data_IF_628594762588
#
_entry.id   IF_628594762588
#
_cell.length_a   1.000
_cell.length_b   1.000
_cell.length_c   1.000
_cell.angle_alpha   90.00
_cell.angle_beta   90.00
_cell.angle_gamma   90.00
#
_symmetry.space_group_name_H-M   'P 1'
#
loop_
_entity.id
_entity.type
_entity.pdbx_description
1 polymer ?
#
# COMPACT_ATOMS: atom_id res chain seq x y z
N UNK A 1 -15.42 -1.19 -10.63
CA UNK A 1 -14.58 -1.25 -9.43
C UNK A 1 -14.27 -2.65 -9.36
N UNK A 2 -12.89 -2.36 -8.59
CA UNK A 2 -12.06 -3.80 -8.43
C UNK A 2 -12.25 -3.73 -7.00
N UNK A 3 -12.41 -5.61 -6.49
CA UNK A 3 -12.17 -6.00 -5.19
C UNK A 3 -10.94 -5.97 -4.99
N UNK A 4 -9.77 -6.01 -5.85
CA UNK A 4 -8.23 -5.87 -5.37
C UNK A 4 -7.63 -5.18 -6.00
N UNK A 5 -6.70 -4.38 -5.69
CA UNK A 5 -5.55 -3.52 -6.38
C UNK A 5 -4.43 -4.04 -6.17
N UNK A 6 -3.32 -4.49 -7.08
CA UNK A 6 -1.85 -4.56 -6.79
C UNK A 6 -1.28 -3.56 -6.92
N UNK A 7 -0.10 -3.09 -6.56
CA UNK A 7 0.71 -2.18 -7.25
C UNK A 7 2.35 -2.54 -6.61
N UNK A 8 3.19 -2.39 -7.95
CA UNK A 8 4.48 -2.69 -7.10
C UNK A 8 5.22 -1.95 -6.87
N UNK A 9 6.09 -1.82 -6.04
CA UNK A 9 7.05 -0.80 -5.64
C UNK A 9 7.71 0.33 -6.97
N UNK A 10 7.37 1.23 -7.40
CA UNK A 10 8.14 2.17 -8.86
C UNK A 10 10.12 2.41 -8.40
N UNK A 11 9.95 2.14 -7.19
CA UNK A 11 10.83 2.84 -6.48
C UNK A 11 12.26 2.24 -7.29
N UNK A 12 12.38 0.68 -7.87
CA UNK A 12 13.67 0.09 -7.96
C UNK A 12 13.69 0.65 -9.59
N UNK A 13 12.33 1.16 -10.16
CA UNK A 13 12.69 1.57 -11.60
C UNK A 13 13.25 3.27 -11.45
N UNK A 14 12.80 3.62 -10.37
CA UNK A 14 12.95 5.05 -10.35
C UNK A 14 14.15 5.33 -10.25
N UNK A 15 15.08 4.54 -9.55
CA UNK A 15 16.66 4.66 -9.47
C UNK A 15 17.09 5.77 -8.57
N UNK A 16 17.25 5.31 -7.03
CA UNK A 16 17.55 6.26 -6.14
C UNK A 16 17.22 7.79 -6.16
N UNK A 17 15.59 7.32 -6.30
CA UNK A 17 14.50 8.63 -5.76
C UNK A 17 14.76 8.67 -4.27
N UNK A 18 14.59 9.72 -3.67
CA UNK A 18 14.37 9.87 -2.04
C UNK A 18 13.13 9.87 -1.55
N UNK A 19 12.58 9.76 -2.43
CA UNK A 19 10.93 9.98 -1.39
C UNK A 19 9.92 8.88 -2.43
N UNK A 20 10.17 7.80 -2.23
CA UNK A 20 9.01 6.63 -2.95
C UNK A 20 7.98 6.69 -1.99
N UNK A 21 7.94 7.30 -1.34
CA UNK A 21 6.85 7.49 -0.08
C UNK A 21 5.75 8.19 -0.74
N UNK A 22 5.93 9.16 -1.62
CA UNK A 22 5.55 9.85 -2.51
C UNK A 22 4.22 9.58 -3.86
N UNK A 23 4.76 8.37 -4.07
CA UNK A 23 4.01 7.90 -5.26
C UNK A 23 3.32 7.02 -4.16
N UNK A 24 3.58 6.26 -3.64
CA UNK A 24 2.74 5.65 -2.41
C UNK A 24 1.54 6.73 -1.93
N UNK A 25 2.01 7.51 -1.46
CA UNK A 25 0.85 8.48 -0.81
C UNK A 25 0.15 8.61 -2.19
N UNK A 26 0.24 9.06 -3.31
CA UNK A 26 -0.42 9.17 -4.16
C UNK A 26 -1.14 8.54 -4.63
N UNK A 27 -0.73 7.38 -4.75
CA UNK A 27 -1.82 5.93 -5.18
C UNK A 27 -2.82 5.61 -3.76
N UNK A 28 -1.94 5.42 -2.79
CA UNK A 28 -2.91 5.60 -1.21
C UNK A 28 -4.16 6.21 -1.82
N UNK A 29 -4.44 7.31 -2.42
CA UNK A 29 -5.33 8.26 -1.98
C UNK A 29 -6.33 8.51 -3.02
N UNK A 30 -6.02 7.62 -4.74
CA UNK A 30 -6.27 7.78 -5.75
C UNK A 30 -7.21 6.68 -5.62
N UNK A 31 -6.47 5.43 -5.26
CA UNK A 31 -6.74 3.88 -5.40
C UNK A 31 -8.13 3.71 -4.79
N UNK A 32 -8.65 4.03 -3.38
CA UNK A 32 -10.49 4.56 -3.14
C UNK A 32 -11.51 4.32 -4.79
N UNK A 33 -11.10 5.03 -5.67
CA UNK A 33 -12.20 5.35 -6.20
C UNK A 33 -12.21 4.49 -7.13
N UNK A 34 -11.41 3.41 -7.17
CA UNK A 34 -11.12 1.89 -7.96
C UNK A 34 -11.96 0.50 -7.67
N UNK A 35 -11.52 0.63 -5.88
CA UNK A 35 -12.16 -0.06 -5.00
C UNK A 35 -13.34 -0.18 -4.76
N UNK A 36 -14.45 -1.99 -4.89
CA UNK A 36 -15.39 -2.00 -4.29
C UNK A 36 -15.59 -1.97 -2.98
N UNK A 37 -16.39 -1.35 -1.90
CA UNK A 37 -16.43 -1.06 -0.61
C UNK A 37 -15.93 -2.80 -0.05
N UNK A 38 -14.95 -2.97 0.60
CA UNK A 38 -14.33 -3.84 1.25
C UNK A 38 -12.76 -4.21 0.28
N UNK A 39 -12.39 -3.63 -0.35
CA UNK A 39 -12.25 -3.94 -1.22
C UNK A 39 -10.16 -3.73 -0.83
N UNK A 40 -9.06 -4.66 -1.42
CA UNK A 40 -7.93 -4.57 -0.87
C UNK A 40 -7.24 -3.42 -1.74
N UNK A 41 -6.29 -2.97 -0.73
CA UNK A 41 -5.25 -2.58 -1.75
C UNK A 41 -3.69 -3.14 -1.50
N UNK A 42 -2.83 -3.92 -2.29
CA UNK A 42 -2.05 -4.47 -1.80
C UNK A 42 -0.88 -4.15 -2.91
N UNK A 43 0.35 -3.77 -1.55
CA UNK A 43 1.57 -2.94 -2.39
C UNK A 43 2.73 -4.01 -2.02
N UNK A 44 3.98 -3.74 -3.11
CA UNK A 44 4.62 -4.36 -2.82
C UNK A 44 6.08 -3.52 -2.27
N UNK A 45 6.75 -3.29 -1.39
CA UNK A 45 8.00 -2.24 -1.31
C UNK A 45 9.18 -2.80 -0.71
N UNK A 46 9.81 -1.77 -0.97
CA UNK A 46 11.42 -1.90 -0.11
C UNK A 46 11.34 -2.44 1.45
N UNK A 47 12.07 -3.56 1.33
CA UNK A 47 11.85 -3.99 2.46
C UNK A 47 12.17 -2.61 3.67
N UNK A 48 12.67 -1.79 3.48
CA UNK A 48 12.36 -0.76 4.84
C UNK A 48 11.16 0.29 4.77
N UNK A 49 10.58 -0.03 4.41
CA UNK A 49 9.90 1.04 4.09
C UNK A 49 8.20 0.49 4.50
N UNK A 50 8.16 -0.25 5.21
CA UNK A 50 6.66 -1.41 5.81
C UNK A 50 6.08 0.06 6.82
N UNK A 51 7.19 -0.10 7.62
CA UNK A 51 6.44 1.15 8.92
C UNK A 51 5.83 2.39 8.05
N UNK A 52 6.44 3.00 7.28
CA UNK A 52 5.72 3.98 6.62
C UNK A 52 4.95 3.97 5.76
N UNK A 53 4.79 3.05 4.75
CA UNK A 53 3.98 2.97 4.17
C UNK A 53 2.31 2.05 4.84
N UNK A 54 2.55 1.26 6.04
CA UNK A 54 1.39 1.03 7.14
C UNK A 54 0.79 2.07 7.22
N UNK A 55 1.45 3.04 8.16
CA UNK A 55 1.29 5.06 8.65
C UNK A 55 0.46 5.25 7.50
N UNK A 56 0.98 5.22 6.21
CA UNK A 56 0.20 5.84 5.01
C UNK A 56 -1.27 5.52 4.88
N UNK A 57 -1.00 4.17 5.21
CA UNK A 57 -2.11 3.17 4.41
C UNK A 57 -3.24 3.81 5.98
N UNK A 58 -3.13 3.83 6.78
CA UNK A 58 -3.64 3.90 8.24
C UNK A 58 -4.33 5.36 7.80
N UNK A 59 -3.28 6.54 7.49
CA UNK A 59 -3.98 7.68 7.54
C UNK A 59 -4.45 7.92 6.34
N UNK A 60 -4.96 7.34 5.68
CA UNK A 60 -5.62 7.42 3.85
C UNK A 60 -7.32 6.48 4.51
N UNK A 61 -7.17 5.88 5.49
CA UNK A 61 -8.37 5.22 5.82
C UNK A 61 -8.57 4.02 5.72
N UNK A 62 -7.14 3.18 5.29
CA UNK A 62 -7.23 1.79 5.17
C UNK A 62 -7.02 1.39 6.65
N UNK A 63 -7.82 0.25 6.52
CA UNK A 63 -8.05 -0.63 7.86
C UNK A 63 -7.28 -2.15 7.93
N UNK A 64 -7.28 -2.89 8.97
CA UNK A 64 -6.08 -4.18 8.45
C UNK A 64 -4.92 -4.29 7.93
N UNK A 65 -4.52 -2.80 8.40
CA UNK A 65 -3.31 -2.36 7.12
C UNK A 65 -2.15 -4.07 8.47
N UNK A 66 -1.19 -4.40 7.07
CA UNK A 66 -0.58 -5.57 7.67
C UNK A 66 0.60 -5.46 6.88
N UNK A 67 1.60 -5.79 7.21
CA UNK A 67 2.85 -6.62 6.61
C UNK A 67 3.35 -7.94 6.49
N UNK A 68 3.81 -8.32 5.07
CA UNK A 68 3.95 -9.62 4.96
C UNK A 68 5.14 -9.22 4.25
N UNK A 69 5.92 -10.52 4.93
CA UNK A 69 7.24 -11.22 4.53
C UNK A 69 7.27 -12.53 3.56
N UNK A 70 8.73 -11.78 2.60
CA UNK A 70 9.40 -12.88 2.02
C UNK A 70 9.72 -13.91 2.47
N UNK A 71 10.45 -14.89 2.26
CA UNK A 71 10.76 -16.15 2.17
C UNK A 71 12.57 -15.70 3.21
N UNK A 72 12.74 -14.96 2.61
CA UNK A 72 14.25 -14.52 3.55
C UNK A 72 13.95 -13.63 4.88
N UNK A 73 12.92 -13.69 5.13
CA UNK A 73 12.20 -13.12 6.28
C UNK A 73 12.08 -11.42 6.16
N UNK A 74 12.43 -10.37 4.83
CA UNK A 74 12.46 -9.55 4.23
C UNK A 74 10.72 -8.78 4.60
N UNK A 75 10.46 -7.75 5.00
CA UNK A 75 9.06 -6.99 4.56
C UNK A 75 8.91 -7.01 2.99
N UNK A 76 7.73 -7.20 2.43
CA UNK A 76 7.76 -7.14 1.22
C UNK A 76 6.52 -6.78 0.73
N UNK A 77 5.37 -7.10 1.50
CA UNK A 77 4.18 -6.61 1.03
C UNK A 77 3.77 -6.04 1.97
N UNK A 78 2.84 -4.61 1.55
CA UNK A 78 2.09 -4.08 2.78
C UNK A 78 0.30 -4.26 1.88
N UNK A 79 -0.67 -4.19 2.68
CA UNK A 79 -2.22 -4.30 2.66
C UNK A 79 -2.70 -3.41 3.45
N UNK A 80 -4.00 -3.56 2.99
CA UNK A 80 -4.94 -3.19 3.39
C UNK A 80 -6.43 -3.25 2.72
N UNK A 81 -7.45 -2.96 4.18
CA UNK A 81 -9.06 -3.07 2.94
C UNK A 81 -9.66 -1.92 3.19
N UNK A 82 -9.94 -1.18 2.28
CA UNK A 82 -10.42 0.02 2.33
C UNK A 82 -12.64 0.17 2.19
N UNK A 83 -13.09 -0.15 3.60
CA UNK A 83 -14.16 0.21 3.69
C UNK A 83 -15.09 1.40 3.82
N UNK A 84 -15.50 1.52 2.76
CA UNK A 84 -16.50 3.22 2.66
C UNK A 84 -17.35 3.54 3.66
N UNK A 85 -17.92 2.50 4.82
CA UNK A 85 -19.11 2.59 5.62
C UNK A 85 -17.82 2.29 7.28
N UNK A 86 -16.86 3.11 7.66
CA UNK A 86 -16.22 2.54 8.44
C UNK A 86 -16.12 3.78 9.25
N UNK A 87 -16.62 4.97 8.67
CA UNK A 87 -15.94 6.44 8.89
C UNK A 87 -16.61 6.47 10.22
#
# INVERSE_FOLDING_TARGET
LEAEVRLYDPYEALDGKEDGLYFYRILAEKVPEYLTDGGWLVMEIGYDQSADVEKLLKETGFEQVSTQKDLAGLDRVVSGVYNRHSK
#
